data_IF_786842659443
#
_entry.id   IF_786842659443
#
_cell.length_a   1.000
_cell.length_b   1.000
_cell.length_c   1.000
_cell.angle_alpha   90.00
_cell.angle_beta   90.00
_cell.angle_gamma   90.00
#
_symmetry.space_group_name_H-M   'P 1'
#
loop_
_entity.id
_entity.type
_entity.pdbx_description
1 polymer ?
#
# COMPACT_ATOMS: atom_id res chain seq x y z
N UNK A 1 21.01 -31.78 -10.43
CA UNK A 1 20.11 -31.32 -10.75
C UNK A 1 20.56 -29.64 -11.06
N UNK A 2 19.81 -29.82 -12.22
CA UNK A 2 20.54 -28.10 -13.12
C UNK A 2 19.70 -27.14 -12.14
N UNK A 3 19.87 -26.47 -11.31
CA UNK A 3 19.79 -25.08 -10.88
C UNK A 3 18.84 -24.53 -11.69
N UNK A 4 18.79 -24.67 -13.02
CA UNK A 4 17.82 -23.47 -14.08
C UNK A 4 17.19 -24.01 -14.89
N UNK A 5 16.67 -24.98 -14.80
CA UNK A 5 15.97 -25.90 -15.55
C UNK A 5 14.20 -24.99 -15.55
N UNK A 6 13.71 -24.29 -14.92
CA UNK A 6 12.50 -23.57 -14.54
C UNK A 6 12.98 -21.90 -13.95
N UNK A 7 14.06 -21.09 -15.00
CA UNK A 7 14.36 -20.44 -14.63
C UNK A 7 13.45 -18.95 -15.60
N UNK A 8 12.06 -18.45 -14.79
CA UNK A 8 11.29 -17.25 -15.32
C UNK A 8 11.52 -16.39 -14.93
N UNK A 9 10.62 -14.87 -15.71
CA UNK A 9 11.04 -13.80 -15.11
C UNK A 9 10.16 -13.52 -13.78
N UNK A 10 8.96 -14.29 -13.32
CA UNK A 10 8.20 -14.28 -12.07
C UNK A 10 9.42 -15.03 -11.01
N UNK A 11 9.80 -15.65 -11.48
CA UNK A 11 10.94 -16.38 -10.16
C UNK A 11 12.20 -15.44 -10.09
N UNK A 12 12.72 -14.70 -11.17
CA UNK A 12 13.42 -13.86 -10.90
C UNK A 12 12.96 -12.92 -9.97
N UNK A 13 11.88 -12.11 -10.09
CA UNK A 13 11.17 -11.19 -9.70
C UNK A 13 11.23 -11.75 -7.98
N UNK A 14 10.45 -12.49 -7.87
CA UNK A 14 10.52 -12.94 -6.36
C UNK A 14 11.62 -13.26 -5.40
N UNK A 15 12.42 -13.82 -6.48
CA UNK A 15 13.91 -13.92 -5.73
C UNK A 15 14.68 -12.38 -5.39
N UNK A 16 14.10 -11.37 -6.08
CA UNK A 16 14.79 -10.01 -6.23
C UNK A 16 14.28 -9.28 -4.87
N UNK A 17 13.03 -9.88 -4.33
CA UNK A 17 12.43 -9.01 -3.49
C UNK A 17 13.15 -8.70 -2.09
N UNK A 18 13.77 -9.75 -1.34
CA UNK A 18 14.94 -9.23 -0.20
C UNK A 18 15.48 -8.00 -0.68
N UNK A 19 16.41 -7.38 -1.73
CA UNK A 19 17.31 -6.71 -2.29
C UNK A 19 16.53 -5.32 -2.52
N UNK A 20 15.11 -5.86 -2.96
CA UNK A 20 14.12 -4.53 -3.61
C UNK A 20 13.83 -3.95 -2.04
N UNK A 21 13.18 -4.68 -1.39
CA UNK A 21 12.88 -4.11 0.06
C UNK A 21 14.08 -3.55 0.72
N UNK A 22 15.03 -3.57 0.62
CA UNK A 22 16.51 -2.66 1.53
C UNK A 22 16.17 -1.53 0.45
N UNK A 23 16.32 -1.78 -1.10
CA UNK A 23 16.58 -0.57 -1.76
C UNK A 23 15.30 0.64 -1.59
N UNK A 24 13.90 -0.09 -1.59
CA UNK A 24 12.99 1.01 -1.18
C UNK A 24 12.73 1.27 0.16
N UNK A 25 13.44 0.69 1.37
CA UNK A 25 13.12 1.07 2.68
C UNK A 25 14.15 2.34 2.87
N UNK A 26 15.65 2.15 2.17
CA UNK A 26 16.22 3.53 2.15
C UNK A 26 15.81 4.63 1.29
N UNK A 27 15.01 4.49 0.30
CA UNK A 27 14.39 5.68 -0.03
C UNK A 27 13.17 6.24 0.13
N UNK A 28 12.15 5.03 0.77
CA UNK A 28 10.84 5.74 1.33
C UNK A 28 11.15 6.23 2.75
N UNK A 29 11.75 5.74 3.40
CA UNK A 29 11.62 5.92 5.03
C UNK A 29 11.88 7.76 5.09
N UNK A 30 12.87 7.64 4.65
CA UNK A 30 13.18 9.54 4.79
C UNK A 30 12.21 10.40 4.07
N UNK A 31 11.44 10.06 2.55
CA UNK A 31 10.79 10.52 2.95
C UNK A 31 9.04 10.40 3.28
N UNK A 32 8.77 9.73 3.91
CA UNK A 32 7.58 9.20 4.39
C UNK A 32 7.63 9.77 5.67
N UNK A 33 8.43 10.25 6.07
CA UNK A 33 8.83 11.09 7.88
C UNK A 33 8.13 12.65 7.48
N UNK A 34 8.49 13.31 6.42
CA UNK A 34 8.19 14.20 6.37
C UNK A 34 6.67 14.94 5.01
N UNK A 35 6.18 13.68 4.18
CA UNK A 35 5.12 13.53 3.40
C UNK A 35 4.18 14.21 4.41
N UNK A 36 3.70 14.51 5.58
CA UNK A 36 2.53 14.92 6.00
C UNK A 36 3.14 16.14 7.55
N UNK A 37 2.53 17.39 7.42
CA UNK A 37 2.94 17.88 8.53
C UNK A 37 2.50 17.52 9.84
N UNK A 38 2.31 18.14 10.56
CA UNK A 38 1.85 17.61 12.17
C UNK A 38 0.97 18.13 12.17
N UNK A 39 0.20 19.26 11.51
CA UNK A 39 -1.30 19.77 11.55
C UNK A 39 -1.80 18.48 10.63
N UNK A 40 -1.08 18.21 9.45
CA UNK A 40 -2.28 17.62 8.46
C UNK A 40 -2.42 15.65 8.95
N UNK A 41 -1.74 15.50 9.96
CA UNK A 41 -1.40 14.15 10.40
C UNK A 41 -2.71 14.20 11.64
N UNK A 42 -2.81 15.19 12.28
CA UNK A 42 -3.54 15.25 13.27
C UNK A 42 -5.28 15.96 13.17
N UNK A 43 -5.03 16.04 11.81
CA UNK A 43 -6.46 16.61 10.95
C UNK A 43 -6.74 14.85 10.01
N UNK A 44 -6.41 13.92 9.95
CA UNK A 44 -6.50 12.78 9.61
C UNK A 44 -7.79 12.38 10.15
N UNK A 45 -8.87 12.65 9.62
CA UNK A 45 -10.09 11.36 10.11
C UNK A 45 -10.79 10.53 9.92
N UNK A 46 -10.21 10.07 8.90
CA UNK A 46 -10.03 8.41 7.88
C UNK A 46 -9.85 8.67 6.59
N UNK A 47 -8.96 7.13 6.40
CA UNK A 47 -8.39 7.04 4.93
C UNK A 47 -8.89 6.16 4.49
N UNK A 48 -9.53 6.48 3.16
CA UNK A 48 -10.01 5.35 1.93
C UNK A 48 -9.13 5.09 1.20
N UNK A 49 -8.56 4.17 0.88
CA UNK A 49 -7.36 3.42 0.11
C UNK A 49 -8.45 2.72 -1.26
N UNK A 50 -8.05 2.86 -2.32
CA UNK A 50 -8.14 2.57 -3.22
C UNK A 50 -7.28 1.17 -4.43
N UNK A 51 -7.90 0.69 -4.95
CA UNK A 51 -6.73 0.21 -5.89
C UNK A 51 -7.82 -1.10 -6.96
N UNK A 52 -7.07 -1.56 -7.73
CA UNK A 52 -7.66 -2.93 -8.24
C UNK A 52 -7.11 -3.61 -8.65
N UNK A 53 -7.55 -5.39 -8.21
CA UNK A 53 -6.12 -6.29 -8.46
C UNK A 53 -5.28 -6.58 -7.24
N UNK A 54 -3.88 -6.65 -7.28
CA UNK A 54 -2.85 -6.42 -6.18
C UNK A 54 -2.82 -5.70 -5.49
N UNK A 55 -3.28 -4.41 -6.24
CA UNK A 55 -2.78 -2.87 -5.54
C UNK A 55 -4.64 -3.12 -4.46
N UNK A 56 -5.73 -3.64 -5.22
CA UNK A 56 -6.32 -3.72 -3.84
C UNK A 56 -6.30 -4.38 -2.85
N UNK A 57 -5.80 -5.91 -2.74
CA UNK A 57 -4.95 -6.71 -1.66
C UNK A 57 -3.88 -6.42 -0.84
N UNK A 58 -3.35 -5.15 -1.60
CA UNK A 58 -2.18 -4.45 -0.98
C UNK A 58 -2.55 -3.67 0.06
N UNK A 59 -4.17 -2.94 -0.13
CA UNK A 59 -4.47 -1.68 0.65
C UNK A 59 -5.95 -2.52 1.38
N UNK A 60 -5.60 -3.45 1.64
CA UNK A 60 -6.60 -4.36 2.99
C UNK A 60 -5.67 -4.55 3.81
N UNK A 61 -4.56 -5.20 2.91
CA UNK A 61 -3.40 -5.65 4.18
C UNK A 61 -3.14 -4.15 4.75
N UNK A 62 -3.07 -3.14 4.39
CA UNK A 62 -2.80 -1.56 4.62
C UNK A 62 -3.17 -1.51 5.59
N UNK A 63 -5.05 -1.53 5.44
CA UNK A 63 -6.09 -0.64 6.33
C UNK A 63 -5.95 -1.35 7.80
N UNK A 64 -5.39 -2.93 7.67
CA UNK A 64 -5.15 -3.49 9.58
C UNK A 64 -3.87 -2.52 10.16
N UNK A 65 -2.92 -2.29 9.15
CA UNK A 65 -1.29 -1.22 9.94
C UNK A 65 -2.08 -0.10 10.16
N UNK A 66 -3.04 0.92 9.77
CA UNK A 66 -3.36 2.17 9.98
C UNK A 66 -4.10 1.73 10.88
N UNK A 67 -5.38 1.40 10.84
CA UNK A 67 -6.16 0.38 12.05
C UNK A 67 -5.22 0.65 13.41
N UNK A 68 -4.48 -0.24 13.21
CA UNK A 68 -3.90 -0.51 14.14
C UNK A 68 -2.71 0.13 15.44
N UNK A 69 -2.09 0.67 14.49
CA UNK A 69 -1.10 1.72 14.51
C UNK A 69 -1.10 2.88 15.21
N UNK A 70 -2.09 3.68 13.73
CA UNK A 70 -2.40 4.78 13.60
C UNK A 70 -3.94 5.07 14.52
N UNK A 71 -4.24 4.09 14.52
CA UNK A 71 -5.68 4.44 15.16
C UNK A 71 -6.93 4.95 14.60
N UNK A 72 -6.41 4.99 13.18
CA UNK A 72 -7.67 6.15 12.45
C UNK A 72 -8.49 5.01 11.13
N UNK A 73 -9.91 5.53 11.35
CA UNK A 73 -10.90 4.78 10.82
C UNK A 73 -10.41 4.24 9.32
N UNK A 74 -9.87 3.44 8.55
CA UNK A 74 -9.37 3.29 7.61
C UNK A 74 -10.80 2.25 6.33
N UNK A 75 -10.77 2.40 5.29
CA UNK A 75 -11.61 1.68 4.44
C UNK A 75 -11.17 1.00 3.61
N UNK A 76 -11.23 0.46 2.62
CA UNK A 76 -10.73 0.34 1.24
C UNK A 76 -11.89 0.07 0.00
N UNK A 77 -11.76 0.64 -1.18
CA UNK A 77 -12.92 0.58 -2.20
C UNK A 77 -12.35 -0.19 -3.09
N UNK A 78 -12.78 -0.21 -3.85
CA UNK A 78 -12.57 -0.74 -5.46
C UNK A 78 -12.72 0.26 -6.27
N UNK A 79 -11.51 0.27 -7.26
CA UNK A 79 -11.48 2.13 -8.03
C UNK A 79 -12.71 2.02 -9.01
N UNK A 80 -12.98 0.83 -9.29
CA UNK A 80 -14.56 1.01 -10.34
C UNK A 80 -15.78 1.82 -9.16
N UNK A 81 -15.81 1.04 -8.17
CA UNK A 81 -16.82 1.96 -6.99
C UNK A 81 -16.45 3.42 -6.73
N UNK A 82 -15.19 3.55 -6.34
CA UNK A 82 -14.61 4.75 -5.91
C UNK A 82 -15.33 5.85 -7.13
N UNK A 83 -14.90 5.44 -8.07
CA UNK A 83 -14.82 6.21 -9.68
C UNK A 83 -16.65 6.57 -9.49
N UNK A 84 -17.46 5.75 -9.50
CA UNK A 84 -18.78 5.21 -9.91
C UNK A 84 -19.92 5.87 -9.06
N UNK A 85 -19.65 5.17 -7.99
CA UNK A 85 -20.81 4.56 -7.16
C UNK A 85 -20.56 5.60 -5.56
N UNK A 86 -18.99 5.55 -5.19
CA UNK A 86 -19.02 6.05 -3.95
C UNK A 86 -19.31 7.54 -4.21
N UNK A 87 -20.35 8.02 -2.08
CA UNK A 87 -21.14 9.25 -2.15
C UNK A 87 -19.68 10.31 -2.19
N UNK A 88 -20.03 11.14 -2.76
CA UNK A 88 -19.28 12.06 -2.26
C UNK A 88 -18.98 13.03 -1.08
N UNK A 89 -20.35 12.48 -0.55
CA UNK A 89 -20.27 13.12 1.14
C UNK A 89 -19.45 12.23 2.06
N UNK A 90 -18.45 11.08 1.36
CA UNK A 90 -17.74 10.31 2.22
C UNK A 90 -16.37 10.77 1.55
N UNK A 91 -16.19 11.81 1.14
CA UNK A 91 -15.07 12.02 0.99
C UNK A 91 -14.85 13.46 1.49
#
# INVERSE_FOLDING_TARGET
MEKNKFDSALRRQVLSLPQLMKEQYMDLEPKTRTVLSTPEIFNIQRIVLTGCGDSYAAALVSKHAFEKYAKIRTEVVTTIDLARAYEKKNL
#
